data_IF_529161341448
#
_entry.id   IF_529161341448
#
_cell.length_a   1.000
_cell.length_b   1.000
_cell.length_c   1.000
_cell.angle_alpha   90.00
_cell.angle_beta   90.00
_cell.angle_gamma   90.00
#
_symmetry.space_group_name_H-M   'P 1'
#
loop_
_entity.id
_entity.type
_entity.pdbx_description
1 polymer ?
#
# COMPACT_ATOMS: atom_id res chain seq x y z
N UNK A 1 -68.17 -25.17 -20.98
CA UNK A 1 -68.88 -25.59 -19.77
C UNK A 1 -68.21 -26.30 -18.87
N UNK A 2 -68.84 -25.96 -17.95
CA UNK A 2 -68.52 -26.19 -16.65
C UNK A 2 -67.29 -26.17 -15.66
N UNK A 3 -67.24 -25.01 -14.57
CA UNK A 3 -67.09 -25.30 -13.36
C UNK A 3 -67.40 -26.83 -12.38
N UNK A 4 -66.81 -26.95 -11.48
CA UNK A 4 -67.29 -27.28 -9.92
C UNK A 4 -66.05 -27.48 -9.04
N UNK A 5 -66.68 -27.35 -7.62
CA UNK A 5 -65.61 -27.50 -6.51
C UNK A 5 -66.05 -28.78 -6.06
N UNK A 6 -65.85 -29.05 -5.49
CA UNK A 6 -65.61 -29.93 -4.33
C UNK A 6 -64.80 -30.09 -3.21
N UNK A 7 -65.33 -30.26 -2.27
CA UNK A 7 -64.57 -29.75 -0.68
C UNK A 7 -64.75 -31.28 0.52
N UNK A 8 -63.27 -31.32 1.03
CA UNK A 8 -62.98 -32.16 2.54
C UNK A 8 -62.92 -33.63 2.36
N UNK A 9 -61.75 -34.07 2.94
CA UNK A 9 -61.51 -33.94 4.27
C UNK A 9 -59.88 -34.10 5.15
N UNK A 10 -60.07 -33.84 6.47
CA UNK A 10 -59.04 -33.03 7.08
C UNK A 10 -57.96 -34.72 7.60
N UNK A 11 -56.87 -34.37 7.82
CA UNK A 11 -56.55 -35.30 9.15
C UNK A 11 -54.84 -34.37 9.24
N UNK A 12 -55.25 -33.83 10.23
CA UNK A 12 -53.49 -33.02 10.78
C UNK A 12 -52.80 -34.03 11.48
N UNK A 13 -51.14 -34.12 11.17
CA UNK A 13 -50.23 -34.56 11.63
C UNK A 13 -49.48 -33.78 11.92
N UNK A 14 -49.22 -32.68 12.77
CA UNK A 14 -48.31 -31.80 13.25
C UNK A 14 -47.08 -32.12 12.84
N UNK A 15 -45.77 -31.89 11.70
CA UNK A 15 -44.59 -32.10 11.68
C UNK A 15 -44.09 -30.54 12.39
N UNK A 16 -43.79 -30.55 13.44
CA UNK A 16 -43.50 -29.08 14.70
C UNK A 16 -42.58 -28.33 13.07
N UNK A 17 -42.74 -27.24 12.50
CA UNK A 17 -42.24 -26.20 12.11
C UNK A 17 -41.85 -25.55 13.76
N UNK A 18 -40.32 -26.00 14.01
CA UNK A 18 -39.77 -24.83 14.99
C UNK A 18 -39.69 -23.44 14.46
N UNK A 19 -40.60 -22.90 14.37
CA UNK A 19 -40.82 -21.08 14.46
C UNK A 19 -39.40 -21.01 15.21
N UNK A 20 -37.98 -20.38 14.96
CA UNK A 20 -37.07 -19.84 15.73
C UNK A 20 -37.56 -18.08 15.71
N UNK A 21 -38.46 -18.52 16.67
CA UNK A 21 -38.65 -16.34 17.16
C UNK A 21 -37.08 -16.99 18.09
N UNK A 22 -36.28 -16.16 17.89
CA UNK A 22 -34.98 -15.90 18.00
C UNK A 22 -34.51 -14.44 17.30
N UNK A 23 -34.60 -13.71 17.70
CA UNK A 23 -34.65 -12.09 17.33
C UNK A 23 -34.11 -11.82 15.64
N UNK A 24 -35.02 -12.20 14.69
CA UNK A 24 -34.77 -11.74 13.61
C UNK A 24 -35.28 -10.27 13.18
N UNK A 25 -34.33 -9.45 14.17
CA UNK A 25 -34.28 -7.88 13.80
C UNK A 25 -32.65 -7.70 12.90
N UNK A 26 -33.26 -8.54 11.59
CA UNK A 26 -32.23 -8.92 10.73
C UNK A 26 -31.46 -7.87 10.37
N UNK A 27 -29.97 -7.29 9.17
CA UNK A 27 -30.00 -6.15 8.94
C UNK A 27 -30.61 -5.77 7.32
N UNK A 28 -31.41 -6.22 7.13
CA UNK A 28 -33.22 -6.20 6.19
C UNK A 28 -33.69 -5.22 6.37
N UNK A 29 -34.00 -4.51 7.28
CA UNK A 29 -34.75 -3.55 8.35
C UNK A 29 -34.04 -2.23 8.37
N UNK A 30 -32.03 -2.32 8.00
CA UNK A 30 -31.88 -1.14 7.81
C UNK A 30 -32.30 -0.07 6.14
N UNK A 31 -32.14 1.15 6.52
CA UNK A 31 -32.72 1.98 5.66
C UNK A 31 -31.63 2.01 4.45
N UNK A 32 -31.80 2.26 3.62
CA UNK A 32 -30.82 2.56 2.19
C UNK A 32 -29.78 3.48 2.14
N UNK A 33 -30.54 4.94 3.45
CA UNK A 33 -29.29 5.91 3.95
C UNK A 33 -28.42 5.66 4.70
N UNK A 34 -28.87 4.86 5.71
CA UNK A 34 -28.13 3.93 6.99
C UNK A 34 -26.66 3.69 6.36
N UNK A 35 -25.63 3.92 7.59
CA UNK A 35 -24.72 3.95 6.98
C UNK A 35 -23.89 3.37 8.50
N UNK A 36 -22.93 2.49 8.14
CA UNK A 36 -21.97 1.69 9.40
C UNK A 36 -20.64 2.90 9.19
N UNK A 37 -20.71 3.01 10.06
CA UNK A 37 -19.02 3.97 10.84
C UNK A 37 -18.24 2.97 11.33
N UNK A 38 -16.81 2.73 11.06
CA UNK A 38 -15.81 1.85 11.33
C UNK A 38 -14.65 2.69 11.98
N UNK A 39 -14.40 2.78 13.46
CA UNK A 39 -12.47 3.23 13.58
C UNK A 39 -11.80 1.86 13.78
N UNK A 40 -10.53 2.30 13.18
CA UNK A 40 -10.58 1.19 13.27
C UNK A 40 -8.64 1.64 13.67
N UNK A 41 -7.99 0.54 14.01
CA UNK A 41 -6.97 0.50 14.13
C UNK A 41 -5.86 -0.67 14.29
N UNK A 42 -5.03 -0.60 13.83
CA UNK A 42 -4.24 -2.03 13.59
C UNK A 42 -2.71 -2.13 13.22
N UNK A 43 -2.75 -3.04 12.62
CA UNK A 43 -0.97 -3.59 12.44
C UNK A 43 -1.10 -4.40 10.97
N UNK A 44 -0.43 -3.78 10.08
CA UNK A 44 -0.19 -4.60 8.66
C UNK A 44 1.40 -5.42 8.79
N UNK A 45 1.41 -6.51 8.40
CA UNK A 45 2.85 -7.06 8.36
C UNK A 45 3.28 -7.46 7.23
N UNK A 46 4.17 -5.89 6.42
CA UNK A 46 4.35 -6.12 5.23
C UNK A 46 5.85 -6.87 5.14
N UNK A 47 5.48 -7.59 4.03
CA UNK A 47 7.07 -8.16 3.68
C UNK A 47 7.99 -7.40 3.03
N UNK A 48 9.11 -7.51 3.24
CA UNK A 48 10.19 -7.32 2.53
C UNK A 48 10.47 -5.38 2.57
N UNK A 49 9.80 -5.32 3.40
CA UNK A 49 9.34 -3.58 3.55
C UNK A 49 10.29 -3.40 5.50
N UNK A 50 11.12 -4.31 5.50
CA UNK A 50 11.65 -4.34 7.12
C UNK A 50 12.59 -3.10 7.26
N UNK A 51 13.34 -2.44 8.08
CA UNK A 51 14.10 -1.29 8.56
C UNK A 51 15.89 -2.22 8.65
N UNK A 52 15.36 -3.41 8.62
CA UNK A 52 17.05 -4.41 8.66
C UNK A 52 16.82 -5.71 7.61
N UNK A 53 17.83 -5.85 6.61
CA UNK A 53 17.61 -6.80 6.20
C UNK A 53 18.00 -8.38 6.61
N UNK A 54 18.14 -8.41 7.97
CA UNK A 54 17.99 -9.43 8.74
C UNK A 54 16.02 -9.75 8.80
N UNK A 55 15.26 -8.77 8.81
CA UNK A 55 14.11 -9.42 9.31
C UNK A 55 13.38 -9.02 7.86
N UNK A 56 12.22 -10.31 7.70
CA UNK A 56 11.91 -10.33 6.45
C UNK A 56 10.72 -9.24 6.18
N UNK A 57 10.05 -8.91 7.23
CA UNK A 57 8.89 -8.48 7.47
C UNK A 57 8.69 -6.88 8.61
N UNK A 58 7.78 -6.20 8.30
CA UNK A 58 7.38 -5.14 9.47
C UNK A 58 6.28 -4.65 9.75
N UNK A 59 6.39 -4.84 10.84
CA UNK A 59 4.80 -4.24 11.31
C UNK A 59 4.71 -2.65 11.32
N UNK A 60 3.51 -2.45 10.40
CA UNK A 60 3.45 -1.06 9.68
C UNK A 60 1.88 -0.97 10.54
N UNK A 61 2.00 0.10 11.42
CA UNK A 61 0.59 0.76 12.28
C UNK A 61 -0.33 1.78 11.51
N UNK A 62 -1.38 1.13 11.60
CA UNK A 62 -2.34 1.64 11.03
C UNK A 62 -3.90 2.05 12.17
N UNK A 63 -4.03 2.98 10.89
CA UNK A 63 -5.70 3.67 11.42
C UNK A 63 -6.17 3.78 10.37
N UNK A 64 -7.57 3.69 10.38
CA UNK A 64 -8.39 3.58 9.62
C UNK A 64 -9.78 3.97 10.03
N UNK A 65 -10.45 5.02 9.09
CA UNK A 65 -12.13 5.31 9.55
C UNK A 65 -12.53 4.93 8.21
N UNK A 66 -13.98 4.29 8.09
CA UNK A 66 -14.82 3.68 7.51
C UNK A 66 -16.42 4.23 7.46
N UNK A 67 -17.01 5.08 6.21
CA UNK A 67 -18.44 5.05 5.99
C UNK A 67 -18.68 3.99 5.21
N UNK A 68 -19.91 3.22 5.29
CA UNK A 68 -20.32 2.24 4.97
C UNK A 68 -21.56 2.49 4.32
N UNK A 69 -22.17 2.99 3.25
CA UNK A 69 -23.85 2.81 2.83
C UNK A 69 -23.87 1.35 2.17
N UNK A 70 -25.12 0.98 2.59
CA UNK A 70 -25.71 -0.18 2.15
C UNK A 70 -25.92 0.11 0.35
N UNK A 71 -25.98 0.92 -0.38
CA UNK A 71 -25.91 1.47 -1.26
C UNK A 71 -25.10 1.45 -2.56
N UNK A 72 -23.66 1.28 -1.63
CA UNK A 72 -22.64 1.10 -2.33
C UNK A 72 -21.66 2.48 -1.97
N UNK A 73 -21.90 3.30 -1.80
CA UNK A 73 -20.91 4.45 -1.08
C UNK A 73 -20.77 4.14 0.26
N UNK A 74 -19.07 4.50 0.08
CA UNK A 74 -18.45 4.91 0.71
C UNK A 74 -17.10 6.13 0.84
N UNK A 75 -16.50 5.89 1.90
CA UNK A 75 -15.53 6.56 2.30
C UNK A 75 -14.67 5.99 3.34
N UNK A 76 -13.09 6.54 3.08
CA UNK A 76 -12.07 5.66 3.75
C UNK A 76 -10.85 6.91 4.29
N UNK A 77 -11.02 6.88 5.56
CA UNK A 77 -9.70 8.14 5.85
C UNK A 77 -8.83 6.56 6.02
N UNK A 78 -7.50 6.62 6.09
CA UNK A 78 -6.57 5.66 6.21
C UNK A 78 -5.25 6.37 6.78
N UNK A 79 -4.76 5.71 7.15
CA UNK A 79 -3.04 6.57 7.82
C UNK A 79 -2.03 5.53 8.20
N UNK A 80 -0.90 5.53 7.87
CA UNK A 80 -0.10 4.46 7.83
C UNK A 80 1.32 4.94 8.34
N UNK A 81 2.21 4.25 9.09
CA UNK A 81 3.30 5.29 9.60
C UNK A 81 4.54 3.68 9.26
N UNK A 82 5.46 4.36 8.23
CA UNK A 82 6.47 3.27 8.13
C UNK A 82 8.08 3.47 8.77
N UNK A 83 8.92 2.65 8.83
CA UNK A 83 10.26 2.57 8.81
C UNK A 83 10.60 4.20 8.39
N UNK A 84 11.46 5.23 9.20
CA UNK A 84 11.66 6.36 9.13
C UNK A 84 10.89 7.58 9.51
N UNK A 85 9.62 6.95 10.14
CA UNK A 85 8.68 7.54 10.30
C UNK A 85 7.83 8.70 9.25
N UNK A 86 7.95 7.37 8.08
CA UNK A 86 6.82 8.18 6.97
C UNK A 86 5.86 7.82 7.14
N UNK A 87 4.97 8.92 6.62
CA UNK A 87 3.90 8.63 7.03
C UNK A 87 3.36 8.86 6.00
N UNK A 88 1.88 8.34 5.48
CA UNK A 88 1.23 8.55 4.60
C UNK A 88 -0.43 8.43 4.85
N UNK A 89 -1.57 9.51 4.62
CA UNK A 89 -2.67 9.54 5.28
C UNK A 89 -3.54 10.04 3.42
N UNK A 90 -4.54 8.75 3.90
CA UNK A 90 -5.27 8.98 2.27
C UNK A 90 -6.71 9.51 2.02
N UNK A 91 -7.45 9.93 1.50
CA UNK A 91 -9.02 9.66 1.84
C UNK A 91 -9.63 9.68 0.40
N UNK A 92 -10.19 8.12 0.79
CA UNK A 92 -10.94 7.67 -0.66
C UNK A 92 -12.41 7.77 -0.09
N UNK A 93 -13.04 8.34 -1.40
CA UNK A 93 -14.49 8.59 -1.86
C UNK A 93 -15.00 7.53 -2.78
N UNK A 94 -15.87 6.95 -2.57
CA UNK A 94 -16.60 5.95 -4.03
C UNK A 94 -18.18 5.69 -3.82
N UNK A 95 -18.76 5.52 -5.11
CA UNK A 95 -19.97 5.04 -5.45
C UNK A 95 -19.90 3.44 -6.07
N UNK A 96 -20.71 3.28 -6.92
CA UNK A 96 -21.30 2.16 -7.85
C UNK A 96 -20.60 3.04 -9.35
N UNK A 97 -20.45 4.15 -9.81
CA UNK A 97 -20.07 4.76 -10.88
C UNK A 97 -18.28 4.85 -11.03
N UNK A 98 -17.66 4.90 -9.39
CA UNK A 98 -16.34 4.83 -9.71
C UNK A 98 -16.00 5.52 -8.23
N UNK A 99 -14.49 5.26 -8.14
CA UNK A 99 -14.01 5.92 -6.70
C UNK A 99 -12.72 7.27 -6.69
N UNK A 100 -12.41 7.60 -5.48
CA UNK A 100 -11.25 8.75 -6.07
C UNK A 100 -10.73 8.97 -4.36
N UNK A 101 -9.11 8.97 -4.66
CA UNK A 101 -8.35 8.91 -3.59
C UNK A 101 -7.61 10.12 -3.87
N UNK A 102 -7.12 11.02 -2.59
CA UNK A 102 -6.30 11.97 -2.75
C UNK A 102 -5.31 12.02 -1.69
N UNK A 103 -3.77 12.38 -1.39
CA UNK A 103 -3.12 12.42 -0.52
C UNK A 103 -3.74 13.67 0.25
N UNK A 104 -3.59 13.28 2.01
CA UNK A 104 -4.08 14.38 2.73
C UNK A 104 -2.60 14.98 2.85
N UNK A 105 -1.62 14.30 3.14
CA UNK A 105 -0.47 15.29 3.07
C UNK A 105 0.51 15.40 2.55
N UNK A 106 0.00 15.50 0.98
CA UNK A 106 0.40 16.04 -0.22
C UNK A 106 1.90 15.99 -0.33
N UNK A 107 2.27 14.71 0.07
CA UNK A 107 4.03 14.49 -0.38
C UNK A 107 4.07 13.47 -1.35
N UNK A 108 3.52 12.78 -1.34
CA UNK A 108 3.49 10.95 -2.32
C UNK A 108 2.80 11.14 -3.85
N UNK A 109 1.41 11.45 -3.48
CA UNK A 109 0.58 11.82 -4.97
C UNK A 109 0.46 13.38 -5.06
N UNK A 110 0.70 14.21 -3.82
CA UNK A 110 0.54 15.77 -3.58
C UNK A 110 -0.39 15.99 -3.88
N UNK A 111 -0.86 16.79 -5.18
CA UNK A 111 -3.00 17.58 -5.20
C UNK A 111 -3.22 16.81 -5.90
N UNK A 112 -2.58 15.80 -7.10
CA UNK A 112 -3.66 14.92 -7.57
C UNK A 112 -4.54 14.05 -7.36
N UNK A 113 -5.42 14.10 -8.01
CA UNK A 113 -7.09 13.10 -7.80
C UNK A 113 -6.20 11.80 -8.37
N UNK A 114 -6.49 10.23 -7.65
CA UNK A 114 -6.32 9.33 -8.61
C UNK A 114 -7.59 8.45 -8.26
N UNK A 115 -7.84 8.44 -9.62
CA UNK A 115 -9.32 8.04 -10.15
C UNK A 115 -9.30 6.42 -9.79
N UNK A 116 -10.68 5.63 -9.77
CA UNK A 116 -10.74 4.42 -10.23
C UNK A 116 -12.00 4.22 -11.01
N UNK A 117 -12.02 3.15 -11.70
CA UNK A 117 -13.21 3.08 -12.59
C UNK A 117 -14.57 2.21 -11.77
N UNK A 118 -15.82 2.22 -12.18
CA UNK A 118 -16.88 1.54 -11.17
C UNK A 118 -16.48 0.21 -10.93
N UNK A 119 -15.72 -0.59 -11.86
CA UNK A 119 -15.63 -2.12 -11.66
C UNK A 119 -14.62 -2.08 -10.33
N UNK A 120 -13.05 -1.21 -10.20
CA UNK A 120 -12.44 -1.00 -9.03
C UNK A 120 -13.30 -0.49 -8.34
N UNK A 121 -13.90 0.14 -7.92
CA UNK A 121 -14.87 0.91 -6.65
C UNK A 121 -15.77 -0.16 -5.97
N UNK A 122 -16.31 -0.78 -6.88
CA UNK A 122 -17.30 -2.22 -6.55
C UNK A 122 -15.98 -3.57 -5.66
N UNK A 123 -14.67 -3.41 -6.30
CA UNK A 123 -13.84 -4.31 -5.65
C UNK A 123 -13.51 -3.52 -4.51
N UNK A 124 -13.39 -2.78 -3.99
CA UNK A 124 -12.76 -1.70 -2.76
C UNK A 124 -14.29 -1.82 -1.72
N UNK A 125 -14.98 -1.26 -2.63
CA UNK A 125 -16.79 -1.62 -1.70
C UNK A 125 -16.53 -2.91 -0.97
N UNK A 126 -16.61 -4.12 -2.08
CA UNK A 126 -16.56 -5.46 -1.76
C UNK A 126 -15.83 -5.68 -0.36
N UNK A 127 -14.17 -5.05 -0.96
CA UNK A 127 -13.23 -5.22 0.52
C UNK A 127 -13.40 -4.82 2.00
N UNK A 128 -14.10 -3.55 1.57
CA UNK A 128 -14.61 -3.05 3.36
C UNK A 128 -15.98 -3.66 3.61
N UNK A 129 -16.82 -4.37 2.55
CA UNK A 129 -17.64 -4.82 3.61
C UNK A 129 -17.34 -6.01 4.34
N UNK A 130 -16.23 -6.57 4.19
CA UNK A 130 -15.35 -7.77 4.98
C UNK A 130 -15.02 -7.25 6.26
N UNK A 131 -15.02 -5.83 6.33
CA UNK A 131 -15.01 -5.04 7.52
C UNK A 131 -16.18 -5.18 8.47
N UNK A 132 -17.14 -5.42 7.80
CA UNK A 132 -18.54 -5.07 8.59
C UNK A 132 -19.45 -6.69 8.33
N UNK A 133 -19.10 -7.50 9.23
CA UNK A 133 -20.41 -8.58 8.93
C UNK A 133 -21.65 -8.57 9.02
N UNK A 134 -21.67 -7.39 9.83
CA UNK A 134 -23.43 -7.41 9.92
C UNK A 134 -24.10 -6.90 8.08
N UNK A 135 -22.94 -6.22 7.45
CA UNK A 135 -23.25 -6.04 6.58
C UNK A 135 -23.44 -7.40 5.12
N UNK A 136 -22.09 -8.02 5.36
CA UNK A 136 -21.27 -9.38 4.70
C UNK A 136 -22.94 -9.92 5.14
N UNK A 137 -22.93 -10.18 5.89
CA UNK A 137 -24.37 -11.42 6.36
C UNK A 137 -25.64 -10.83 5.58
N UNK A 138 -26.05 -9.99 5.62
CA UNK A 138 -27.06 -9.34 4.87
C UNK A 138 -26.72 -9.49 3.24
N UNK A 139 -26.02 -9.29 2.68
CA UNK A 139 -25.99 -9.97 1.06
C UNK A 139 -26.05 -11.44 0.88
N UNK A 140 -25.32 -12.18 1.99
CA UNK A 140 -25.22 -13.61 2.35
C UNK A 140 -26.48 -14.23 2.58
N UNK A 141 -28.02 -13.46 3.02
CA UNK A 141 -28.75 -14.00 3.73
C UNK A 141 -29.97 -14.70 3.21
N UNK A 142 -29.88 -13.65 1.81
CA UNK A 142 -30.56 -14.43 0.53
C UNK A 142 -30.28 -16.17 0.02
N UNK A 143 -29.00 -16.33 0.62
CA UNK A 143 -28.80 -17.52 0.29
C UNK A 143 -28.89 -19.06 1.16
N UNK A 144 -29.17 -20.23 0.50
CA UNK A 144 -29.49 -21.04 1.23
C UNK A 144 -28.02 -21.93 2.20
N UNK A 145 -27.76 -21.63 3.72
CA UNK A 145 -26.91 -22.25 3.98
C UNK A 145 -26.73 -23.87 3.81
N UNK A 146 -25.40 -24.10 3.94
CA UNK A 146 -25.23 -25.75 4.01
C UNK A 146 -24.82 -26.25 4.88
N UNK A 147 -24.44 -27.32 5.72
CA UNK A 147 -24.14 -27.76 6.55
C UNK A 147 -22.33 -28.45 6.63
N UNK A 148 -21.78 -28.13 7.11
CA UNK A 148 -20.37 -28.56 7.16
C UNK A 148 -20.02 -30.25 7.76
N UNK A 149 -19.14 -31.11 7.14
CA UNK A 149 -19.17 -32.11 7.76
C UNK A 149 -18.32 -31.98 9.06
N UNK A 150 -18.84 -33.80 9.76
CA UNK A 150 -17.92 -33.89 10.87
C UNK A 150 -19.14 -33.28 12.24
N UNK A 151 -18.98 -34.02 13.26
CA UNK A 151 -19.99 -33.82 14.24
C UNK A 151 -19.52 -32.63 15.26
N UNK A 152 -18.40 -32.28 15.37
CA UNK A 152 -18.01 -31.28 15.75
C UNK A 152 -18.58 -29.87 15.36
N UNK A 153 -18.90 -29.68 13.87
CA UNK A 153 -19.12 -29.03 12.64
C UNK A 153 -21.19 -28.65 12.91
N UNK A 154 -21.98 -29.43 13.83
CA UNK A 154 -23.47 -29.40 13.94
C UNK A 154 -23.50 -28.00 14.77
N UNK A 155 -22.70 -26.87 15.43
CA UNK A 155 -23.14 -25.91 15.92
C UNK A 155 -22.80 -24.83 14.68
N UNK A 156 -21.85 -25.43 13.62
CA UNK A 156 -22.21 -23.99 12.56
C UNK A 156 -22.28 -24.49 10.99
N UNK A 157 -22.82 -23.50 10.26
CA UNK A 157 -23.19 -23.42 8.96
C UNK A 157 -22.59 -22.14 8.22
N UNK A 158 -22.12 -23.09 6.88
CA UNK A 158 -21.52 -21.84 5.72
C UNK A 158 -22.68 -21.45 4.76
N UNK A 159 -22.02 -20.59 4.54
CA UNK A 159 -23.37 -19.89 2.97
C UNK A 159 -21.70 -19.33 2.53
N UNK A 160 -22.16 -19.99 1.06
CA UNK A 160 -21.52 -19.47 0.26
C UNK A 160 -22.37 -18.51 -1.19
N UNK A 161 -21.06 -17.51 -1.09
CA UNK A 161 -22.05 -16.54 -2.30
C UNK A 161 -21.13 -15.92 -3.34
N UNK A 162 -21.69 -15.11 -4.15
CA UNK A 162 -20.67 -13.74 -4.65
C UNK A 162 -20.92 -12.79 -4.21
N UNK A 163 -19.77 -11.70 -3.72
CA UNK A 163 -19.63 -10.86 -3.49
C UNK A 163 -20.28 -10.17 -4.20
N UNK A 164 -20.42 -8.63 -3.60
CA UNK A 164 -20.96 -6.87 -4.99
C UNK A 164 -20.44 -6.90 -6.03
N UNK A 165 -18.78 -8.10 -5.98
CA UNK A 165 -17.69 -7.12 -7.24
C UNK A 165 -17.99 -8.94 -7.85
N UNK A 166 -18.86 -9.76 -7.96
CA UNK A 166 -18.82 -11.07 -8.34
C UNK A 166 -18.33 -11.79 -8.01
N UNK A 167 -17.45 -11.89 -7.00
CA UNK A 167 -16.08 -12.86 -6.43
C UNK A 167 -16.62 -14.17 -5.91
N UNK A 168 -16.25 -15.27 -5.89
CA UNK A 168 -16.82 -16.52 -4.90
C UNK A 168 -16.01 -15.55 -3.97
N UNK A 169 -17.15 -15.95 -2.59
CA UNK A 169 -16.80 -16.13 -1.07
C UNK A 169 -17.71 -16.81 -0.32
N UNK A 170 -16.95 -16.71 0.44
CA UNK A 170 -17.87 -18.00 1.56
C UNK A 170 -18.03 -17.07 3.35
N UNK A 171 -18.87 -17.41 3.84
CA UNK A 171 -18.41 -17.40 5.41
C UNK A 171 -19.00 -18.14 6.05
N UNK A 172 -18.62 -18.67 7.32
CA UNK A 172 -19.15 -19.19 8.64
C UNK A 172 -20.14 -18.49 9.40
N UNK A 173 -20.57 -19.44 9.56
CA UNK A 173 -22.29 -18.68 10.88
C UNK A 173 -22.21 -19.50 11.95
N UNK A 174 -22.39 -19.24 12.96
CA UNK A 174 -22.70 -19.75 14.15
C UNK A 174 -24.14 -19.99 14.54
N UNK A 175 -24.57 -21.16 14.25
CA UNK A 175 -26.16 -21.56 14.20
C UNK A 175 -27.11 -20.92 15.45
N UNK A 176 -26.44 -20.73 17.10
CA UNK A 176 -27.55 -20.77 17.68
C UNK A 176 -27.33 -19.02 17.94
N UNK A 177 -26.71 -18.09 17.29
CA UNK A 177 -26.48 -16.68 17.41
C UNK A 177 -26.50 -16.03 16.35
N UNK A 178 -26.31 -16.61 14.64
CA UNK A 178 -26.74 -15.94 13.62
C UNK A 178 -25.32 -15.17 13.45
N UNK A 179 -23.93 -15.65 14.43
CA UNK A 179 -22.89 -14.83 14.33
C UNK A 179 -22.45 -15.35 13.01
N UNK A 180 -21.58 -14.47 12.10
CA UNK A 180 -20.54 -14.78 11.65
C UNK A 180 -19.18 -14.80 12.31
N UNK A 181 -18.63 -15.65 12.08
CA UNK A 181 -17.12 -16.12 12.84
C UNK A 181 -16.07 -16.48 11.92
N UNK A 182 -15.85 -16.49 10.38
CA UNK A 182 -14.97 -15.94 9.66
C UNK A 182 -15.86 -16.06 8.36
N UNK A 183 -15.20 -15.21 7.16
CA UNK A 183 -15.30 -14.60 6.02
C UNK A 183 -14.40 -15.45 4.71
N UNK A 184 -14.78 -16.00 4.05
CA UNK A 184 -12.97 -16.06 2.88
C UNK A 184 -13.05 -15.58 1.49
N UNK A 185 -12.70 -15.05 0.86
CA UNK A 185 -12.31 -15.28 -0.75
C UNK A 185 -11.19 -16.04 -1.25
N UNK A 186 -11.14 -15.74 -2.01
CA UNK A 186 -9.96 -16.35 -2.93
C UNK A 186 -8.48 -15.92 -2.27
N UNK A 187 -8.61 -14.79 -2.33
CA UNK A 187 -6.90 -14.26 -1.52
C UNK A 187 -7.23 -14.36 -0.11
N UNK A 188 -7.89 -14.16 0.81
CA UNK A 188 -8.27 -13.83 2.18
C UNK A 188 -8.55 -14.73 3.43
N UNK A 189 -8.67 -15.39 4.22
CA UNK A 189 -9.52 -15.21 5.20
C UNK A 189 -9.76 -14.35 6.15
N UNK A 190 -10.81 -13.80 6.76
CA UNK A 190 -11.03 -13.28 7.61
C UNK A 190 -11.57 -14.00 9.30
N UNK A 191 -11.17 -13.27 10.20
CA UNK A 191 -11.61 -14.26 11.26
C UNK A 191 -12.29 -12.79 12.01
N UNK A 192 -13.28 -13.07 12.94
CA UNK A 192 -13.97 -12.47 13.44
C UNK A 192 -13.68 -12.90 14.88
N UNK A 193 -13.43 -11.86 15.88
CA UNK A 193 -13.70 -11.86 17.40
C UNK A 193 -13.66 -11.14 18.41
N UNK A 194 -14.32 -11.08 19.67
CA UNK A 194 -14.51 -10.25 20.25
C UNK A 194 -15.94 -9.42 20.13
N UNK A 195 -16.91 -9.99 19.97
CA UNK A 195 -18.86 -9.23 19.30
C UNK A 195 -18.99 -8.33 20.57
N UNK A 196 -19.25 -7.35 19.56
CA UNK A 196 -20.11 -5.76 20.53
C UNK A 196 -21.85 -6.31 20.18
N UNK A 197 -22.52 -6.40 21.20
CA UNK A 197 -23.60 -5.68 20.51
C UNK A 197 -23.85 -4.14 20.25
N UNK A 198 -24.81 -4.09 18.68
CA UNK A 198 -24.84 -2.89 18.99
C UNK A 198 -27.08 -2.77 19.05
N UNK A 199 -26.92 -1.40 18.78
CA UNK A 199 -28.24 -1.55 18.89
C UNK A 199 -29.36 -2.74 18.50
N UNK A 200 -29.24 -2.96 17.14
CA UNK A 200 -30.05 -3.84 16.25
C UNK A 200 -29.06 -5.01 15.52
N UNK A 201 -27.70 -5.11 15.93
CA UNK A 201 -26.98 -6.11 15.14
C UNK A 201 -25.75 -5.71 15.98
N UNK A 202 -24.94 -7.26 15.60
CA UNK A 202 -23.54 -7.39 16.43
C UNK A 202 -22.89 -6.99 15.30
N UNK A 203 -21.31 -6.61 16.01
CA UNK A 203 -19.64 -6.30 15.08
C UNK A 203 -18.95 -6.64 15.81
N UNK A 204 -17.84 -7.56 15.18
CA UNK A 204 -16.34 -7.99 16.00
C UNK A 204 -15.99 -6.36 16.54
N UNK A 205 -14.90 -6.65 17.43
CA UNK A 205 -14.02 -5.62 17.95
C UNK A 205 -12.65 -5.95 17.73
N UNK A 206 -12.71 -6.97 17.17
CA UNK A 206 -11.15 -7.63 16.75
C UNK A 206 -11.28 -8.63 14.71
N UNK A 207 -10.55 -7.92 13.92
CA UNK A 207 -10.44 -8.84 12.60
C UNK A 207 -9.17 -9.10 12.62
N UNK A 208 -8.68 -10.19 11.99
CA UNK A 208 -8.08 -11.13 12.14
C UNK A 208 -7.70 -11.12 10.58
N UNK A 209 -6.76 -11.03 9.68
CA UNK A 209 -6.86 -11.25 7.96
C UNK A 209 -5.60 -11.84 7.67
N UNK A 210 -5.70 -12.84 7.12
CA UNK A 210 -4.56 -13.81 6.36
C UNK A 210 -4.76 -14.08 5.17
N UNK A 211 -3.37 -14.04 4.54
CA UNK A 211 -3.19 -14.95 2.82
C UNK A 211 -2.67 -16.19 2.87
N UNK A 212 -3.73 -17.21 2.48
CA UNK A 212 -2.41 -18.47 2.44
C UNK A 212 -2.27 -19.02 3.62
N UNK A 213 -3.16 -18.66 4.63
CA UNK A 213 -2.99 -18.96 6.26
C UNK A 213 -2.08 -17.98 6.87
N UNK A 214 -1.47 -17.36 6.07
CA UNK A 214 -0.54 -16.11 6.90
C UNK A 214 -1.45 -15.34 7.19
N UNK A 215 -0.84 -14.32 8.47
CA UNK A 215 -1.35 -13.37 8.74
C UNK A 215 -0.24 -11.99 8.13
N UNK A 216 -1.27 -11.47 7.22
CA UNK A 216 -1.36 -10.17 6.94
C UNK A 216 -1.99 -8.79 7.67
N UNK A 217 -2.58 -8.73 8.21
CA UNK A 217 -3.07 -7.76 8.74
C UNK A 217 -4.41 -8.36 10.42
N UNK A 218 -4.06 -7.64 11.72
CA UNK A 218 -4.77 -7.18 11.88
C UNK A 218 -5.71 -6.05 13.10
N UNK A 219 -6.77 -6.06 12.77
CA UNK A 219 -7.97 -4.52 13.18
C UNK A 219 -8.38 -5.45 14.74
N UNK A 220 -8.22 -3.84 15.69
CA UNK A 220 -9.15 -3.45 16.81
C UNK A 220 -10.25 -2.38 16.03
N UNK A 221 -11.28 -2.76 16.65
CA UNK A 221 -12.48 -1.72 15.61
C UNK A 221 -13.84 -1.14 16.58
N UNK A 222 -13.83 -0.11 16.23
CA UNK A 222 -15.22 0.43 17.01
C UNK A 222 -16.18 0.56 15.90
N UNK A 223 -17.39 0.29 15.85
CA UNK A 223 -18.66 0.50 15.49
C UNK A 223 -19.89 1.50 15.37
N UNK A 224 -20.16 1.78 15.28
CA UNK A 224 -21.95 2.51 15.25
C UNK A 224 -22.70 2.66 13.80
N UNK A 225 -23.85 3.11 13.98
CA UNK A 225 -24.71 3.14 13.18
C UNK A 225 -24.96 4.73 13.02
N UNK A 226 -25.36 5.19 11.49
CA UNK A 226 -25.98 6.66 11.28
C UNK A 226 -26.78 6.63 10.69
N UNK A 227 -28.00 6.95 10.79
CA UNK A 227 -29.63 6.99 10.15
C UNK A 227 -28.72 7.86 8.97
N UNK A 228 -28.58 9.03 9.39
CA UNK A 228 -28.21 10.21 8.26
C UNK A 228 -26.81 10.63 7.95
N UNK A 229 -25.88 10.24 6.83
CA UNK A 229 -24.72 10.64 6.32
C UNK A 229 -24.88 11.89 5.74
N UNK A 230 -24.67 13.02 5.73
CA UNK A 230 -23.78 14.16 5.13
C UNK A 230 -23.18 13.88 3.75
N UNK A 231 -23.98 14.56 2.47
CA UNK A 231 -23.06 14.38 1.37
C UNK A 231 -22.18 14.65 1.49
N UNK A 232 -22.12 15.73 1.93
CA UNK A 232 -20.30 16.14 1.88
C UNK A 232 -19.43 15.29 2.23
N UNK A 233 -19.85 14.58 3.74
CA UNK A 233 -18.65 13.62 4.25
C UNK A 233 -18.16 12.55 2.86
N UNK A 234 -18.67 12.94 1.77
CA UNK A 234 -18.04 12.03 0.57
C UNK A 234 -17.70 13.14 -0.76
N UNK A 235 -17.34 14.27 -0.15
CA UNK A 235 -16.98 15.39 -1.74
C UNK A 235 -15.05 15.06 -1.41
N UNK A 236 -14.46 15.56 -1.84
CA UNK A 236 -13.60 15.79 -2.12
C UNK A 236 -12.94 16.93 -1.81
N UNK A 237 -11.81 17.43 -1.17
CA UNK A 237 -11.53 18.86 -1.16
C UNK A 237 -11.40 19.77 -2.49
N UNK A 238 -11.70 20.74 -2.30
CA UNK A 238 -11.60 21.50 -3.56
C UNK A 238 -10.02 22.30 -3.72
N UNK A 239 -8.99 21.76 -3.50
CA UNK A 239 -8.05 22.46 -3.65
C UNK A 239 -7.38 21.04 -4.62
N UNK A 240 -7.54 19.64 -4.63
CA UNK A 240 -7.27 18.57 -5.56
C UNK A 240 -7.32 18.74 -6.71
N UNK A 241 -6.74 18.39 -7.81
CA UNK A 241 -6.75 18.46 -9.62
C UNK A 241 -6.45 17.24 -10.22
N UNK A 242 -7.23 17.37 -11.24
CA UNK A 242 -6.86 15.66 -12.22
C UNK A 242 -5.62 15.44 -12.30
N UNK A 243 -5.36 13.96 -12.26
CA UNK A 243 -4.17 13.64 -12.37
C UNK A 243 -3.37 13.33 -13.83
N UNK A 244 -2.49 14.67 -14.40
CA UNK A 244 -1.97 14.84 -15.17
C UNK A 244 -1.36 13.64 -15.93
N UNK A 245 -0.98 13.34 -17.28
CA UNK A 245 -0.68 12.82 -18.36
C UNK A 245 1.40 12.63 -18.11
N UNK A 246 1.72 11.49 -17.00
CA UNK A 246 3.77 12.06 -17.29
C UNK A 246 3.88 11.60 -18.30
N UNK A 247 3.43 11.76 -19.43
CA UNK A 247 4.20 11.23 -20.26
C UNK A 247 4.98 9.57 -20.88
N UNK A 248 5.56 9.21 -21.97
CA UNK A 248 5.99 8.18 -22.63
C UNK A 248 7.17 8.22 -21.45
N UNK A 249 8.19 6.93 -21.39
CA UNK A 249 8.98 6.26 -20.80
C UNK A 249 10.16 6.88 -21.20
N UNK A 250 10.95 7.98 -20.68
CA UNK A 250 11.93 9.03 -21.15
C UNK A 250 13.20 8.85 -20.15
N UNK A 251 14.66 9.03 -21.04
CA UNK A 251 15.70 9.84 -19.84
C UNK A 251 15.87 11.15 -20.21
N UNK A 252 15.51 11.58 -18.71
CA UNK A 252 15.59 13.25 -18.72
C UNK A 252 16.62 13.58 -18.11
N UNK A 253 17.35 14.45 -18.80
CA UNK A 253 18.70 15.21 -18.45
C UNK A 253 18.34 16.11 -17.29
N UNK A 254 19.22 15.43 -16.25
CA UNK A 254 19.06 16.83 -14.50
C UNK A 254 19.99 17.14 -14.80
N UNK A 255 21.73 17.10 -15.04
CA UNK A 255 22.78 17.41 -15.21
C UNK A 255 23.66 16.65 -16.67
N UNK A 256 24.86 17.63 -17.00
CA UNK A 256 25.29 16.55 -17.87
C UNK A 256 25.84 15.11 -17.79
N UNK A 257 25.29 14.78 -18.42
CA UNK A 257 25.53 13.14 -18.39
C UNK A 257 25.02 12.17 -16.82
N UNK A 258 23.68 12.87 -16.36
CA UNK A 258 22.88 12.71 -15.25
C UNK A 258 21.72 12.57 -15.58
N UNK A 259 20.85 11.15 -15.56
CA UNK A 259 19.42 11.48 -16.17
C UNK A 259 18.67 10.35 -15.30
N UNK A 260 17.41 11.30 -15.22
CA UNK A 260 16.07 10.34 -14.19
C UNK A 260 15.64 9.57 -15.62
N UNK A 261 15.23 8.30 -15.30
CA UNK A 261 14.26 7.75 -16.15
C UNK A 261 13.06 8.11 -15.83
N UNK A 262 11.63 8.69 -16.65
CA UNK A 262 10.42 9.21 -16.09
C UNK A 262 9.20 8.42 -17.19
N UNK A 263 8.38 8.64 -16.62
CA UNK A 263 7.18 8.01 -17.64
C UNK A 263 6.79 6.29 -17.91
N UNK A 264 7.45 6.18 -16.26
CA UNK A 264 7.68 4.45 -16.30
C UNK A 264 5.82 3.96 -15.47
N UNK A 265 5.64 2.53 -15.87
CA UNK A 265 4.38 2.05 -15.54
C UNK A 265 4.19 2.26 -14.15
N UNK A 266 5.22 2.06 -12.93
CA UNK A 266 4.47 2.09 -11.52
C UNK A 266 4.76 3.54 -11.12
N UNK A 267 5.18 4.31 -11.92
CA UNK A 267 5.59 5.82 -11.65
C UNK A 267 6.77 5.78 -10.56
N UNK A 268 7.29 4.50 -10.63
CA UNK A 268 8.92 4.49 -10.33
C UNK A 268 9.93 4.88 -11.26
N UNK A 269 10.92 6.20 -10.24
CA UNK A 269 11.99 6.78 -11.06
C UNK A 269 13.25 5.82 -10.61
N UNK A 270 14.18 5.55 -12.02
CA UNK A 270 15.51 4.97 -11.83
C UNK A 270 16.06 6.14 -12.48
N UNK A 271 17.33 6.40 -11.77
CA UNK A 271 18.26 7.13 -12.01
C UNK A 271 19.82 6.82 -12.36
N UNK A 272 20.43 7.31 -13.33
CA UNK A 272 21.83 6.72 -13.76
C UNK A 272 22.95 7.65 -14.22
N UNK A 273 24.16 7.51 -14.06
CA UNK A 273 25.06 8.76 -14.69
C UNK A 273 26.05 7.70 -14.98
N UNK A 274 26.45 8.61 -16.81
CA UNK A 274 27.04 8.25 -17.74
C UNK A 274 28.70 8.68 -17.48
N UNK A 275 29.69 7.85 -17.76
CA UNK A 275 31.02 8.27 -17.62
C UNK A 275 31.49 7.82 -19.25
N UNK A 276 32.90 8.26 -19.55
CA UNK A 276 33.20 7.50 -20.68
C UNK A 276 33.52 6.73 -21.12
N UNK A 277 33.29 5.46 -20.35
CA UNK A 277 33.34 4.03 -20.38
C UNK A 277 32.57 3.46 -19.81
N UNK A 278 31.52 3.62 -18.97
CA UNK A 278 30.54 3.01 -18.52
C UNK A 278 29.51 3.87 -17.67
N UNK A 279 28.22 3.09 -17.38
CA UNK A 279 27.04 3.86 -17.06
C UNK A 279 26.81 3.17 -15.30
N UNK A 280 26.68 3.81 -14.19
CA UNK A 280 25.73 3.24 -13.08
C UNK A 280 24.47 3.78 -12.89
N UNK A 281 23.73 2.84 -12.18
CA UNK A 281 22.64 2.88 -12.32
C UNK A 281 22.00 2.78 -10.65
N UNK A 282 21.62 3.67 -10.07
CA UNK A 282 20.69 3.41 -9.16
C UNK A 282 19.49 3.49 -8.84
N UNK A 283 18.93 2.18 -8.05
CA UNK A 283 17.94 1.53 -7.89
C UNK A 283 17.40 0.64 -9.83
N UNK A 284 17.02 -0.86 -9.28
CA UNK A 284 16.35 -1.56 -10.13
C UNK A 284 14.68 -1.76 -9.80
N UNK A 285 13.74 -0.95 -10.43
CA UNK A 285 12.56 -0.70 -10.52
C UNK A 285 11.67 -1.97 -10.35
N UNK A 286 10.48 -1.99 -10.15
CA UNK A 286 9.40 -2.82 -8.80
C UNK A 286 9.14 -3.91 -10.13
N UNK A 287 9.50 -4.37 -10.96
CA UNK A 287 9.60 -5.53 -11.36
C UNK A 287 10.79 -5.88 -12.55
N UNK A 288 10.99 -7.22 -13.12
CA UNK A 288 12.18 -7.31 -13.67
C UNK A 288 11.57 -6.58 -15.66
N UNK A 289 10.18 -7.05 -15.56
CA UNK A 289 9.40 -6.17 -16.51
C UNK A 289 9.51 -4.72 -17.08
N UNK A 290 9.85 -4.33 -15.86
CA UNK A 290 9.63 -2.55 -15.84
C UNK A 290 11.11 -2.48 -16.49
N UNK A 291 11.80 -3.36 -15.62
CA UNK A 291 13.57 -2.70 -15.11
C UNK A 291 14.36 -3.18 -16.66
N UNK A 292 13.56 -4.20 -17.60
CA UNK A 292 14.05 -4.36 -18.62
C UNK A 292 13.93 -3.92 -19.58
N UNK A 293 12.68 -2.49 -20.04
CA UNK A 293 12.08 -1.38 -20.53
C UNK A 293 13.28 -0.40 -19.70
N UNK A 294 13.74 -0.21 -18.58
CA UNK A 294 14.55 1.13 -18.66
C UNK A 294 15.74 0.47 -18.74
N UNK A 295 16.17 -0.05 -18.47
CA UNK A 295 17.58 -0.99 -18.87
C UNK A 295 17.79 -0.73 -20.30
N UNK A 296 17.40 -0.97 -21.30
CA UNK A 296 16.91 -0.69 -22.81
C UNK A 296 17.15 0.94 -23.01
N UNK A 297 15.99 1.41 -22.40
CA UNK A 297 16.23 3.27 -22.65
C UNK A 297 17.99 3.38 -22.33
N UNK A 298 18.41 3.20 -21.69
CA UNK A 298 19.60 3.49 -20.79
C UNK A 298 20.48 3.19 -21.47
N UNK A 299 20.79 1.82 -22.13
CA UNK A 299 21.69 1.48 -23.80
C UNK A 299 21.40 1.99 -24.28
N UNK A 300 20.26 2.97 -25.24
CA UNK A 300 19.66 3.91 -25.76
C UNK A 300 20.17 5.16 -25.67
N UNK A 301 20.25 5.42 -24.58
CA UNK A 301 20.89 6.69 -24.19
C UNK A 301 22.38 6.98 -23.88
N UNK A 302 22.98 5.81 -23.94
CA UNK A 302 24.57 5.61 -23.23
C UNK A 302 25.11 4.49 -24.39
N UNK A 303 25.51 5.05 -25.76
CA UNK A 303 25.14 3.69 -26.69
C UNK A 303 26.79 3.62 -26.56
N UNK A 304 27.42 2.24 -26.81
CA UNK A 304 28.67 1.99 -26.41
C UNK A 304 29.64 1.80 -25.28
N UNK A 305 28.69 2.34 -23.79
CA UNK A 305 29.23 2.34 -22.32
C UNK A 305 28.51 0.98 -22.12
N UNK A 306 29.86 0.31 -21.32
CA UNK A 306 29.13 -0.85 -20.56
C UNK A 306 28.10 0.03 -19.43
N UNK A 307 27.02 -0.83 -18.91
CA UNK A 307 26.29 -0.86 -17.62
C UNK A 307 27.32 -1.97 -16.74
N UNK A 308 28.06 -0.99 -15.32
CA UNK A 308 29.18 -1.34 -15.00
C UNK A 308 28.62 -2.08 -13.42
N UNK A 309 27.58 -0.91 -13.43
CA UNK A 309 27.36 -0.61 -12.14
C UNK A 309 25.62 -0.69 -11.34
N UNK A 310 25.21 -1.32 -10.56
CA UNK A 310 24.00 -0.81 -10.18
C UNK A 310 24.25 -0.88 -8.62
N UNK A 311 23.72 0.18 -8.01
CA UNK A 311 23.67 1.10 -6.91
C UNK A 311 22.38 0.41 -6.46
N UNK A 312 22.01 -0.45 -5.49
CA UNK A 312 20.72 -0.24 -5.18
C UNK A 312 20.65 0.41 -3.37
N UNK A 313 19.86 1.48 -3.59
CA UNK A 313 19.83 2.00 -2.41
C UNK A 313 19.68 1.49 -0.78
N UNK A 314 18.40 0.43 -1.31
CA UNK A 314 18.79 -0.28 0.22
C UNK A 314 17.66 -1.64 -0.62
N UNK A 315 17.57 -2.62 0.75
CA UNK A 315 16.90 -3.77 -0.15
C UNK A 315 14.94 -4.10 -0.20
N UNK A 316 14.49 -2.99 0.06
CA UNK A 316 13.14 -2.61 0.12
C UNK A 316 12.74 -3.40 -1.20
N UNK A 317 11.40 -4.25 -1.32
CA UNK A 317 11.30 -5.04 -2.66
C UNK A 317 11.22 -3.82 -3.92
N UNK A 318 10.66 -2.92 -3.80
CA UNK A 318 10.47 -1.88 -4.99
C UNK A 318 11.95 -1.08 -5.63
N UNK A 319 13.00 -0.91 -4.57
CA UNK A 319 14.64 -0.70 -5.11
C UNK A 319 15.04 -2.00 -5.92
N UNK A 320 14.96 -3.30 -5.04
CA UNK A 320 15.74 -4.17 -6.31
C UNK A 320 14.96 -5.43 -7.10
N UNK A 321 13.64 -5.32 -7.12
CA UNK A 321 13.24 -6.43 -7.68
C UNK A 321 13.54 -6.47 -9.15
N UNK A 322 13.97 -5.41 -9.76
CA UNK A 322 14.11 -5.24 -11.25
C UNK A 322 15.76 -5.65 -11.36
N UNK A 323 16.70 -6.04 -10.39
CA UNK A 323 18.13 -6.42 -10.07
C UNK A 323 17.87 -7.79 -11.56
N UNK A 324 17.28 -8.71 -11.38
CA UNK A 324 17.92 -9.47 -12.38
C UNK A 324 17.76 -9.62 -13.81
N UNK A 325 17.14 -8.55 -14.08
CA UNK A 325 17.57 -7.69 -15.51
C UNK A 325 18.60 -6.84 -15.87
N UNK A 326 19.46 -7.22 -14.69
CA UNK A 326 20.51 -5.92 -15.06
C UNK A 326 21.94 -7.51 -14.96
N UNK A 327 21.65 -8.12 -14.40
CA UNK A 327 22.57 -9.30 -14.42
C UNK A 327 23.31 -9.84 -15.86
N UNK A 328 24.35 -9.10 -16.20
CA UNK A 328 25.44 -9.76 -17.34
C UNK A 328 26.96 -9.63 -16.63
N UNK A 329 28.17 -9.77 -17.35
CA UNK A 329 29.36 -10.05 -17.33
C UNK A 329 30.18 -8.54 -17.09
N UNK A 330 30.70 -8.87 -15.77
CA UNK A 330 31.17 -7.50 -14.85
C UNK A 330 30.22 -6.15 -14.66
N UNK A 331 28.86 -6.66 -14.45
CA UNK A 331 27.77 -5.75 -13.90
C UNK A 331 28.31 -5.85 -12.01
N UNK A 332 28.96 -4.87 -11.53
CA UNK A 332 28.29 -4.97 -9.98
C UNK A 332 27.78 -4.51 -9.75
N UNK A 333 26.81 -5.30 -8.29
CA UNK A 333 25.89 -5.09 -8.06
C UNK A 333 25.85 -4.49 -6.46
N UNK A 334 26.05 -2.98 -6.00
CA UNK A 334 26.37 -2.50 -4.97
C UNK A 334 25.17 -2.53 -4.19
N UNK A 335 24.96 -3.02 -3.01
CA UNK A 335 24.33 -3.14 -1.32
C UNK A 335 24.88 -2.15 -0.10
N UNK A 336 24.46 -1.61 0.86
CA UNK A 336 24.61 -1.80 1.90
C UNK A 336 25.15 -2.93 2.89
N UNK A 337 25.02 -2.43 3.97
CA UNK A 337 25.78 -3.17 5.11
C UNK A 337 24.62 -4.44 5.06
N UNK A 338 24.69 -6.39 5.31
CA UNK A 338 23.64 -6.92 5.18
C UNK A 338 22.89 -6.74 4.13
N UNK A 339 22.81 -6.17 3.54
CA UNK A 339 21.73 -6.02 1.98
C UNK A 339 21.92 -7.31 1.22
N UNK A 340 22.72 -8.20 1.50
CA UNK A 340 22.79 -9.21 0.77
C UNK A 340 22.24 -10.41 1.31
N UNK A 341 21.78 -10.31 2.00
CA UNK A 341 20.76 -11.15 3.28
C UNK A 341 19.22 -11.14 2.72
N UNK A 342 18.94 -9.77 2.54
CA UNK A 342 17.92 -9.54 2.15
C UNK A 342 17.34 -9.66 0.87
N UNK A 343 18.22 -9.09 -0.53
CA UNK A 343 18.55 -10.00 -1.77
C UNK A 343 18.09 -11.04 -2.06
N UNK A 344 19.11 -12.07 -1.23
CA UNK A 344 18.97 -13.70 -1.43
C UNK A 344 17.63 -14.12 -1.06
N UNK A 345 17.11 -13.55 0.11
CA UNK A 345 15.72 -14.11 0.74
C UNK A 345 14.53 -13.86 -0.71
N UNK A 346 15.06 -12.74 -1.67
CA UNK A 346 13.61 -12.18 -2.51
C UNK A 346 14.19 -12.86 -3.76
N UNK A 347 15.41 -12.55 -4.36
CA UNK A 347 15.20 -12.56 -5.33
C UNK A 347 16.46 -14.08 -5.75
N UNK A 348 16.86 -14.75 -4.55
CA UNK A 348 17.94 -16.00 -4.89
C UNK A 348 19.13 -15.96 -5.04
N UNK A 349 20.12 -17.02 -4.86
CA UNK A 349 21.45 -16.83 -4.94
C UNK A 349 22.01 -16.05 -5.99
N UNK A 350 21.23 -16.10 -7.25
CA UNK A 350 22.06 -15.87 -8.39
C UNK A 350 22.25 -14.18 -8.56
N UNK A 351 21.21 -13.71 -8.28
CA UNK A 351 21.48 -12.20 -8.02
C UNK A 351 22.21 -11.71 -6.71
N UNK A 352 22.24 -12.47 -5.32
CA UNK A 352 23.33 -12.34 -4.25
C UNK A 352 24.42 -12.75 -4.62
N UNK A 353 24.79 -13.47 -5.47
CA UNK A 353 26.16 -14.08 -5.42
C UNK A 353 27.08 -12.75 -6.35
N UNK A 354 26.27 -11.66 -6.94
CA UNK A 354 26.50 -10.72 -8.14
C UNK A 354 27.10 -9.42 -6.60
N UNK A 355 26.39 -9.19 -5.48
CA UNK A 355 26.43 -8.29 -4.47
C UNK A 355 27.60 -8.18 -4.06
N UNK A 356 27.91 -6.96 -4.03
CA UNK A 356 29.34 -6.53 -3.08
C UNK A 356 28.88 -5.40 -2.12
N UNK A 357 28.84 -5.91 -0.86
CA UNK A 357 28.29 -5.03 0.02
C UNK A 357 29.55 -3.85 0.33
N UNK A 358 29.05 -2.94 0.79
CA UNK A 358 29.43 -1.37 0.99
C UNK A 358 29.24 -0.78 2.28
N UNK A 359 30.17 -1.06 3.45
CA UNK A 359 30.05 -0.46 4.34
C UNK A 359 31.13 0.41 5.32
N UNK A 360 31.56 1.12 4.20
CA UNK A 360 32.65 2.93 4.32
C UNK A 360 31.99 3.23 2.49
N UNK A 361 32.72 4.75 2.83
CA UNK A 361 32.51 5.64 1.43
C UNK A 361 33.47 4.42 0.36
N UNK A 362 32.80 4.31 -0.74
CA UNK A 362 33.42 3.38 -2.07
C UNK A 362 32.90 4.24 -2.99
N UNK A 363 34.22 4.30 -3.89
CA UNK A 363 34.69 4.99 -5.12
C UNK A 363 34.20 4.24 -6.44
N UNK A 364 33.71 4.84 -7.46
CA UNK A 364 33.51 4.14 -8.26
C UNK A 364 33.85 5.16 -9.83
N UNK A 365 35.05 4.55 -10.77
CA UNK A 365 35.20 5.31 -11.63
C UNK A 365 34.44 5.38 -12.67
N UNK A 366 33.93 5.79 -13.15
CA UNK A 366 33.15 5.45 -14.74
C UNK A 366 33.74 5.86 -16.17
N UNK A 367 35.34 5.95 -15.62
CA UNK A 367 36.05 6.94 -16.60
C UNK A 367 36.49 8.10 -17.33
N UNK A 368 36.82 8.59 -15.85
CA UNK A 368 36.90 10.23 -15.57
C UNK A 368 36.18 10.85 -14.72
N UNK A 369 34.98 10.02 -14.04
CA UNK A 369 33.97 10.84 -13.66
C UNK A 369 33.35 9.52 -12.73
N UNK A 370 33.84 10.42 -11.05
CA UNK A 370 33.60 9.63 -10.21
C UNK A 370 32.79 10.30 -9.19
N UNK A 371 32.02 8.93 -8.59
CA UNK A 371 30.51 8.70 -8.29
C UNK A 371 31.48 8.02 -6.79
N UNK A 372 31.34 8.91 -5.58
CA UNK A 372 30.97 8.34 -4.07
C UNK A 372 29.56 8.23 -3.47
N UNK A 373 30.09 6.48 -3.47
CA UNK A 373 29.11 5.67 -2.54
C UNK A 373 29.12 5.65 -0.68
N UNK A 374 28.18 6.58 -0.39
CA UNK A 374 28.17 6.70 1.12
C UNK A 374 27.03 5.69 1.73
N UNK A 375 27.38 5.19 2.58
CA UNK A 375 26.80 3.99 3.73
C UNK A 375 25.89 5.17 4.73
N UNK A 376 24.94 5.07 4.48
CA UNK A 376 23.78 5.84 5.80
C UNK A 376 23.07 4.63 6.50
N UNK A 377 23.03 4.92 7.91
CA UNK A 377 22.39 4.12 8.45
C UNK A 377 20.92 4.59 9.04
N UNK A 378 19.91 4.51 8.28
CA UNK A 378 18.79 5.38 8.16
C UNK A 378 17.70 4.54 8.88
N UNK A 379 16.87 5.80 9.85
CA UNK A 379 15.86 4.95 10.74
C UNK A 379 14.73 4.53 8.96
N UNK A 380 14.41 4.18 8.25
CA UNK A 380 13.85 3.59 7.00
C UNK A 380 14.57 2.14 6.50
N UNK A 381 15.81 2.71 6.56
CA UNK A 381 16.93 0.73 6.48
C UNK A 381 17.95 1.27 6.89
N UNK A 382 18.77 0.36 7.08
CA UNK A 382 19.97 0.65 8.28
C UNK A 382 21.03 0.01 6.65
N UNK A 383 20.69 -0.67 5.51
CA UNK A 383 21.32 -0.61 4.60
C UNK A 383 21.51 0.36 3.29
N UNK A 384 20.72 1.51 4.05
CA UNK A 384 20.73 2.68 3.16
C UNK A 384 22.04 2.91 2.48
N UNK A 385 22.30 3.33 0.86
CA UNK A 385 23.37 3.89 0.07
C UNK A 385 23.10 5.03 -0.28
N UNK A 386 23.45 5.82 -0.43
CA UNK A 386 23.72 7.40 -1.33
C UNK A 386 24.45 7.52 -2.25
N UNK A 387 24.45 7.48 -3.50
CA UNK A 387 25.17 7.89 -4.34
C UNK A 387 25.35 8.94 -4.84
N UNK A 388 27.08 9.60 -4.86
CA UNK A 388 26.69 11.59 -4.65
C UNK A 388 27.77 11.55 -6.19
N UNK A 389 27.33 12.01 -7.00
CA UNK A 389 28.34 12.55 -8.20
C UNK A 389 28.94 13.68 -8.59
N UNK A 390 30.13 13.64 -7.84
CA UNK A 390 30.91 15.15 -7.83
C UNK A 390 30.94 15.91 -8.78
N UNK A 391 31.24 15.18 -10.17
CA UNK A 391 31.07 16.65 -11.35
C UNK A 391 29.73 17.48 -11.48
N UNK A 392 28.43 17.04 -11.13
CA UNK A 392 27.29 17.53 -11.20
C UNK A 392 26.90 18.17 -9.87
N UNK A 393 27.07 17.19 -8.89
CA UNK A 393 26.78 17.63 -7.69
C UNK A 393 25.77 17.35 -6.89
N UNK A 394 25.11 16.25 -7.67
CA UNK A 394 23.93 15.36 -7.44
C UNK A 394 24.15 14.45 -6.56
N UNK A 395 23.18 13.95 -6.00
CA UNK A 395 22.93 13.15 -4.71
C UNK A 395 21.81 12.17 -5.05
N UNK A 396 21.76 10.84 -5.47
CA UNK A 396 20.94 9.79 -5.78
C UNK A 396 20.89 8.96 -4.31
N UNK A 397 19.60 9.69 -3.63
CA UNK A 397 19.04 9.37 -1.84
C UNK A 397 18.33 8.37 -1.69
N UNK A 398 17.61 7.46 -2.98
CA UNK A 398 16.26 6.49 -2.68
C UNK A 398 15.22 7.21 -1.95
N UNK A 399 15.35 6.91 -0.89
CA UNK A 399 14.16 7.11 -0.23
C UNK A 399 14.02 7.94 1.38
N UNK A 400 15.22 9.22 1.21
CA UNK A 400 15.19 10.16 2.33
C UNK A 400 14.81 11.27 2.05
N UNK A 401 14.55 11.89 0.46
CA UNK A 401 13.57 13.05 0.67
C UNK A 401 12.44 12.43 -0.66
N UNK A 402 11.57 13.86 -0.29
CA UNK A 402 10.17 13.63 -1.12
C UNK A 402 9.60 14.48 -1.67
N UNK A 403 9.53 14.98 -2.58
CA UNK A 403 8.61 16.04 -3.30
C UNK A 403 7.85 14.99 -4.07
N UNK A 404 6.20 15.95 -4.50
CA UNK A 404 5.57 15.43 -5.23
C UNK A 404 5.60 15.71 -6.38
N UNK A 405 5.32 14.71 -7.70
CA UNK A 405 5.31 15.46 -9.07
C UNK A 405 4.14 16.57 -9.04
N UNK A 406 3.17 17.21 -8.29
CA UNK A 406 2.62 18.04 -8.54
C UNK A 406 1.85 18.71 -7.62
N UNK A 407 2.59 19.66 -6.98
CA UNK A 407 2.11 19.59 -5.05
C UNK A 407 2.99 20.64 -4.53
N UNK A 408 2.72 21.67 -3.21
CA UNK A 408 3.56 22.01 -2.46
C UNK A 408 5.24 21.35 -2.12
N UNK A 409 5.87 22.18 -1.67
CA UNK A 409 7.06 21.09 -0.80
C UNK A 409 6.37 21.08 0.60
N UNK A 410 6.76 19.77 0.83
CA UNK A 410 6.24 19.12 2.20
C UNK A 410 6.79 19.39 3.15
N UNK A 411 7.00 19.47 4.74
CA UNK A 411 8.27 19.02 5.67
C UNK A 411 8.90 17.89 5.15
N UNK A 412 9.93 17.59 5.79
CA UNK A 412 11.14 16.24 5.63
C UNK A 412 10.37 15.32 6.90
N UNK A 413 10.47 13.96 6.03
CA UNK A 413 10.23 13.15 7.67
C UNK A 413 11.52 12.86 8.44
N UNK A 414 11.95 12.50 9.29
CA UNK A 414 13.14 11.90 10.26
C UNK A 414 13.95 11.66 9.15
N UNK A 415 13.89 10.95 8.33
CA UNK A 415 15.17 10.03 6.77
C UNK A 415 15.39 11.35 6.42
N UNK A 416 14.95 12.78 5.99
CA UNK A 416 15.45 14.09 5.88
C UNK A 416 16.44 14.53 6.21
N UNK A 417 16.30 14.28 8.05
CA UNK A 417 17.17 14.94 8.69
C UNK A 417 18.50 13.83 9.13
N UNK A 418 18.49 12.90 8.82
CA UNK A 418 19.38 11.68 8.63
C UNK A 418 20.08 12.09 7.14
N UNK A 419 19.91 12.32 6.12
CA UNK A 419 19.92 12.87 5.30
C UNK A 419 20.92 14.57 5.13
N UNK A 420 20.37 15.33 5.78
CA UNK A 420 21.12 16.89 6.02
C UNK A 420 22.55 16.25 7.06
N UNK A 421 21.92 15.26 7.82
CA UNK A 421 23.50 15.25 8.53
C UNK A 421 24.35 14.87 7.80
N UNK A 422 24.35 13.55 7.00
CA UNK A 422 24.76 12.67 6.40
C UNK A 422 25.89 13.74 5.51
N UNK A 423 25.23 14.74 4.42
CA UNK A 423 25.39 16.04 3.83
C UNK A 423 26.56 16.95 4.52
N UNK A 424 25.96 16.82 5.78
CA UNK A 424 27.24 18.34 6.56
C UNK A 424 27.68 17.62 7.12
N UNK A 425 28.35 16.16 7.57
CA UNK A 425 29.11 15.60 8.05
C UNK A 425 30.38 15.38 6.89
N UNK A 426 30.07 15.16 5.38
CA UNK A 426 30.81 15.03 4.68
C UNK A 426 31.14 16.56 3.76
N UNK A 427 30.53 17.23 4.00
CA UNK A 427 30.57 18.70 3.42
C UNK A 427 30.29 18.52 2.12
N UNK A 428 29.06 17.73 1.78
CA UNK A 428 29.08 17.37 0.33
C UNK A 428 28.61 18.53 0.02
N UNK A 429 28.70 19.24 -1.29
CA UNK A 429 28.37 20.42 -2.05
C UNK A 429 26.96 19.98 -3.09
N UNK A 430 26.00 20.38 -2.76
CA UNK A 430 24.87 19.63 -3.35
C UNK A 430 23.69 20.59 -3.91
N UNK A 431 23.64 20.56 -5.35
CA UNK A 431 22.95 20.96 -6.22
C UNK A 431 21.67 20.22 -6.48
N UNK A 432 21.44 18.95 -6.24
CA UNK A 432 20.28 18.09 -6.69
C UNK A 432 19.98 16.95 -6.23
N UNK A 433 18.80 16.51 -5.42
CA UNK A 433 18.66 15.36 -5.06
C UNK A 433 17.71 14.53 -5.65
N UNK A 434 17.73 13.35 -5.97
CA UNK A 434 17.17 12.41 -6.91
C UNK A 434 16.68 11.41 -6.06
N UNK A 435 15.58 11.43 -5.96
CA UNK A 435 14.58 10.44 -4.91
C UNK A 435 13.80 9.31 -6.54
N UNK A 436 13.17 7.66 -6.01
CA UNK A 436 13.01 7.41 -6.77
C UNK A 436 11.28 7.49 -6.65
N UNK A 437 10.87 8.34 -5.90
CA UNK A 437 9.65 8.45 -6.02
C UNK A 437 9.28 10.15 -6.15
N UNK A 438 8.32 10.60 -7.25
CA UNK A 438 7.93 12.08 -7.15
C UNK A 438 9.25 13.11 -7.95
N UNK A 439 9.23 13.63 -7.89
CA UNK A 439 10.33 14.67 -8.66
C UNK A 439 11.41 14.96 -7.75
N UNK A 440 12.62 14.95 -8.75
CA UNK A 440 13.44 15.87 -8.29
C UNK A 440 13.78 16.56 -7.58
N UNK A 441 14.22 17.11 -6.56
CA UNK A 441 14.68 18.50 -6.10
C UNK A 441 15.98 19.46 -5.77
N UNK A 442 15.63 20.59 -6.06
CA UNK A 442 17.08 21.24 -5.92
C UNK A 442 17.46 21.16 -4.49
N UNK A 443 18.99 21.21 -4.16
CA UNK A 443 19.66 21.70 -2.14
C UNK A 443 18.08 22.52 -1.30
N UNK A 444 17.76 23.81 -2.21
CA UNK A 444 17.35 25.16 -2.50
C UNK A 444 16.12 24.39 -1.39
N UNK A 445 15.18 23.56 -2.51
CA UNK A 445 13.40 23.26 -1.71
C UNK A 445 14.34 22.10 -0.52
N UNK A 446 15.15 21.29 -1.15
CA UNK A 446 15.60 20.30 -0.05
C UNK A 446 15.67 21.27 1.99
N UNK A 447 16.25 22.38 1.64
CA UNK A 447 16.13 23.36 2.95
C UNK A 447 15.15 23.86 2.95
N UNK A 448 14.34 24.11 1.84
CA UNK A 448 12.79 24.68 2.85
C UNK A 448 11.98 23.27 3.09
N UNK A 449 12.07 22.57 2.63
CA UNK A 449 11.35 21.10 2.97
C UNK A 449 12.11 21.50 4.79
N UNK A 450 13.52 21.29 5.45
CA UNK A 450 13.81 21.03 6.28
C UNK A 450 13.62 22.34 7.11
N UNK A 451 13.08 23.63 6.75
CA UNK A 451 12.42 24.87 7.69
C UNK A 451 11.54 24.41 8.15
N UNK A 452 10.34 23.95 7.25
CA UNK A 452 8.99 23.41 7.14
C UNK A 452 9.02 22.32 8.43
N UNK A 453 9.61 21.39 8.66
CA UNK A 453 10.12 20.32 9.50
C UNK A 453 10.20 20.65 11.36
N UNK A 454 10.92 22.44 10.99
CA UNK A 454 11.22 22.73 12.28
C UNK A 454 9.98 23.57 12.74
N UNK A 455 9.35 24.51 11.88
CA UNK A 455 8.18 25.36 12.23
C UNK A 455 6.96 24.02 12.61
N UNK A 456 6.71 23.19 11.93
CA UNK A 456 5.51 21.82 12.33
C UNK A 456 5.48 21.48 13.73
N UNK A 457 7.02 21.57 14.55
CA UNK A 457 6.65 21.11 15.75
C UNK A 457 5.92 21.73 16.72
N UNK A 458 4.33 20.96 17.52
CA UNK A 458 3.73 21.70 18.14
C UNK A 458 3.72 22.25 19.29
N UNK A 459 3.09 23.43 19.57
CA UNK A 459 3.36 24.22 20.88
C UNK A 459 3.73 22.75 22.32
N UNK A 460 4.27 22.91 22.79
CA UNK A 460 4.88 22.06 23.95
C UNK A 460 3.50 21.71 24.74
N UNK A 461 3.54 20.44 24.72
CA UNK A 461 2.34 19.96 25.60
C UNK A 461 2.39 20.72 27.24
N UNK A 462 1.43 21.93 27.08
CA UNK A 462 1.48 22.40 28.81
C UNK A 462 0.98 21.58 29.87
N UNK A 463 1.93 21.12 30.36
CA UNK A 463 1.88 20.24 31.47
C UNK A 463 0.13 20.32 32.40
#
# INVERSE_FOLDING_TARGET
>A
MHASHNLRLILAATGICILFSASRIMAQDMPSACAITLEMRGVRFALHQAATPQNAQQEIKLKQQVILQKDGKFRTISESVWPGNIRFQFLTTGDKDGAAAVDLLQWRQGIEIERENAAEARNEYADLLYLSPVLLLELGSMRMPIDLPGAENKNYQQVNFNDVAGRPASMIIERSSGQVLSAKTAASTYEYADYNSMQNFRQPRQITVKNGGRLVLQWKISAAVREHVDAHSFALPATYIEKQDKGALRATMIAPGTYRVDGSESGYHTAFSVGKHSVAIYDAPVSAAEAAKVRALIEQTAPGRKLAYLVLSHSHRDHIAGAPSYIQDGMHILAGKDGRLAIERQLGQLVASKVQEVASVFDIDLGGRSIHIYPIASSHASDMLIAYDKSTQTLFQGDLFYLPEIGPIPPVFDVGLELDSLITQHQLQVQQLVGVHGRSGSFTEFKKALELRMTEKPAAKKN
#
